data_IF_857832049790
#
_entry.id   IF_857832049790
#
_cell.length_a   1.000
_cell.length_b   1.000
_cell.length_c   1.000
_cell.angle_alpha   90.00
_cell.angle_beta   90.00
_cell.angle_gamma   90.00
#
_symmetry.space_group_name_H-M   'P 1'
#
loop_
_entity.id
_entity.type
_entity.pdbx_description
1 polymer ?
#
# COMPACT_ATOMS: atom_id res chain seq x y z
N UNK A 1 20.69 8.83 25.48
CA UNK A 1 20.46 10.23 25.51
C UNK A 1 20.02 10.78 24.74
N UNK A 2 18.15 10.76 25.30
CA UNK A 2 17.44 11.30 24.38
C UNK A 2 17.81 13.16 24.02
N UNK A 3 18.37 13.22 22.77
CA UNK A 3 18.20 14.77 22.41
C UNK A 3 16.93 15.31 22.29
N UNK A 4 15.66 15.66 22.69
CA UNK A 4 15.09 15.72 22.38
C UNK A 4 15.22 17.47 22.00
N UNK A 5 14.06 17.17 20.72
CA UNK A 5 14.43 18.28 20.34
C UNK A 5 13.49 19.62 20.73
N UNK A 6 13.94 20.77 20.54
CA UNK A 6 13.39 22.37 21.46
C UNK A 6 11.69 22.42 20.57
N UNK A 7 10.66 22.36 21.71
CA UNK A 7 9.56 22.92 21.03
C UNK A 7 9.22 23.94 20.15
N UNK A 8 10.45 25.38 20.05
CA UNK A 8 10.68 25.95 19.01
C UNK A 8 11.18 25.50 17.82
N UNK A 9 11.88 24.57 18.08
CA UNK A 9 12.74 23.95 16.87
C UNK A 9 11.36 22.64 15.82
N UNK A 10 10.49 22.30 16.91
CA UNK A 10 9.52 21.33 16.20
C UNK A 10 8.74 22.24 15.72
N UNK A 11 8.49 23.92 16.03
CA UNK A 11 7.44 24.67 15.42
C UNK A 11 8.07 25.28 14.13
N UNK A 12 9.14 25.05 14.27
CA UNK A 12 10.21 25.76 12.81
C UNK A 12 9.76 24.83 12.00
N UNK A 13 10.38 23.21 12.45
CA UNK A 13 10.17 22.50 11.40
C UNK A 13 9.08 22.43 10.35
N UNK A 14 7.92 22.47 11.60
CA UNK A 14 6.44 21.85 10.41
C UNK A 14 6.52 23.30 9.87
N UNK A 15 6.14 24.23 10.34
CA UNK A 15 5.85 25.45 9.25
C UNK A 15 6.95 25.67 8.00
N UNK A 16 8.62 25.17 8.09
CA UNK A 16 9.00 25.23 7.36
C UNK A 16 8.85 24.16 6.14
N UNK A 17 8.59 22.91 6.68
CA UNK A 17 7.71 21.99 5.72
C UNK A 17 6.43 22.31 4.99
N UNK A 18 5.69 22.48 5.57
CA UNK A 18 3.98 23.76 5.37
C UNK A 18 4.51 24.37 4.21
N UNK A 19 5.41 24.86 4.46
CA UNK A 19 5.78 25.85 3.21
C UNK A 19 6.51 25.20 1.84
N UNK A 20 6.81 24.17 2.05
CA UNK A 20 7.64 23.59 1.31
C UNK A 20 6.30 23.21 0.21
N UNK A 21 7.09 22.93 -1.07
CA UNK A 21 5.88 22.05 -2.24
C UNK A 21 5.01 20.85 -2.03
N UNK A 22 4.14 20.40 -1.78
CA UNK A 22 3.56 19.30 -2.13
C UNK A 22 4.20 17.73 -2.34
N UNK A 23 5.07 18.12 -3.57
CA UNK A 23 6.09 17.43 -4.34
C UNK A 23 7.23 17.07 -3.77
N UNK A 24 7.80 17.67 -2.97
CA UNK A 24 8.91 17.33 -1.86
C UNK A 24 8.71 16.57 -0.83
N UNK A 25 8.60 15.29 -1.20
CA UNK A 25 7.95 14.31 0.13
C UNK A 25 9.54 14.08 0.68
N UNK A 26 9.25 14.41 2.10
CA UNK A 26 9.80 13.51 3.12
C UNK A 26 10.54 12.46 3.30
N UNK A 27 9.72 11.55 2.87
CA UNK A 27 10.41 10.47 2.81
C UNK A 27 11.67 10.45 1.40
N UNK A 28 11.78 10.84 0.80
CA UNK A 28 12.60 10.87 -0.14
C UNK A 28 14.00 11.88 0.14
N UNK A 29 14.03 11.88 1.80
CA UNK A 29 15.53 13.12 2.09
C UNK A 29 15.62 12.11 2.82
N UNK A 30 16.94 12.51 3.45
CA UNK A 30 18.12 12.11 4.54
C UNK A 30 17.20 10.98 5.74
N UNK A 31 17.29 10.05 5.90
CA UNK A 31 17.17 9.24 7.51
C UNK A 31 16.79 10.34 8.81
N UNK A 32 18.04 11.25 8.68
CA UNK A 32 18.19 12.34 9.85
C UNK A 32 17.11 13.44 9.39
N UNK A 33 16.64 13.68 7.98
CA UNK A 33 15.72 14.56 8.32
C UNK A 33 14.14 14.19 7.92
N UNK A 34 14.31 12.99 7.63
CA UNK A 34 12.80 11.92 8.14
C UNK A 34 12.90 12.16 10.15
N UNK A 35 13.51 11.46 10.47
CA UNK A 35 13.51 11.42 12.21
C UNK A 35 13.38 12.48 12.60
N UNK A 36 14.03 13.55 12.22
CA UNK A 36 14.03 14.68 13.00
C UNK A 36 12.20 15.63 12.26
N UNK A 37 11.66 15.38 11.10
CA UNK A 37 10.83 15.37 11.07
C UNK A 37 9.36 14.88 12.21
N UNK A 38 9.55 13.66 12.41
CA UNK A 38 8.60 12.50 13.06
C UNK A 38 8.91 12.96 14.30
N UNK A 39 9.54 13.31 14.84
CA UNK A 39 9.98 13.82 16.24
C UNK A 39 9.49 15.27 16.49
N UNK A 40 9.66 16.15 15.61
CA UNK A 40 8.98 17.45 15.54
C UNK A 40 7.66 17.12 16.39
N UNK A 41 6.58 16.18 14.86
CA UNK A 41 5.66 15.76 15.21
C UNK A 41 4.93 15.44 16.47
N UNK A 42 5.94 14.56 16.86
CA UNK A 42 6.23 13.95 18.47
C UNK A 42 5.80 15.36 19.37
N UNK A 43 6.69 15.69 19.64
CA UNK A 43 6.82 17.02 20.33
C UNK A 43 5.20 17.99 19.93
N UNK A 44 5.34 18.48 18.80
CA UNK A 44 3.84 19.10 18.88
C UNK A 44 2.66 18.46 19.61
N UNK A 45 2.28 17.01 19.20
CA UNK A 45 1.10 16.26 19.43
C UNK A 45 1.54 16.48 21.28
N UNK A 46 2.69 16.08 22.27
CA UNK A 46 2.73 15.76 23.44
C UNK A 46 2.45 17.39 23.73
N UNK A 47 3.03 17.98 23.16
CA UNK A 47 2.38 19.65 24.10
C UNK A 47 0.78 20.23 23.74
N UNK A 48 0.20 19.60 22.90
CA UNK A 48 -1.18 20.00 22.68
C UNK A 48 -1.75 19.10 23.66
N UNK A 49 -1.17 17.74 23.78
CA UNK A 49 -1.66 16.70 24.72
C UNK A 49 -1.98 17.76 26.34
N UNK A 50 -0.55 18.28 26.59
CA UNK A 50 -0.82 19.07 27.13
C UNK A 50 -1.45 20.31 27.87
N UNK A 51 -2.21 21.09 26.70
CA UNK A 51 -2.97 22.15 26.75
C UNK A 51 -2.58 23.50 26.49
N UNK A 52 -1.65 23.19 25.94
CA UNK A 52 -0.20 24.56 25.97
C UNK A 52 -0.44 25.61 24.16
N UNK A 53 -0.53 24.25 23.67
CA UNK A 53 -0.53 25.59 21.97
C UNK A 53 -1.79 24.86 21.44
N UNK A 54 -1.90 25.87 19.97
CA UNK A 54 -2.80 25.77 18.77
C UNK A 54 -2.78 24.71 18.16
N UNK A 55 -4.46 23.89 17.84
CA UNK A 55 -4.27 22.67 17.21
C UNK A 55 -4.20 22.35 15.74
N UNK A 56 -3.92 24.14 15.62
CA UNK A 56 -3.70 24.46 13.64
C UNK A 56 -1.96 23.67 13.62
N UNK A 57 -1.29 23.52 14.33
CA UNK A 57 0.20 23.03 13.82
C UNK A 57 0.28 21.24 13.64
N UNK A 58 -0.96 20.67 14.71
CA UNK A 58 -0.72 19.37 14.64
C UNK A 58 -2.03 19.22 13.53
N UNK A 59 -2.59 19.77 12.82
CA UNK A 59 -3.34 19.87 11.96
C UNK A 59 -3.29 19.88 10.38
N UNK A 60 -2.20 21.21 10.50
CA UNK A 60 -0.47 20.99 9.59
C UNK A 60 -0.19 19.58 9.32
N UNK A 61 0.60 19.20 10.66
CA UNK A 61 1.54 18.09 10.51
C UNK A 61 0.75 16.81 10.31
N UNK A 62 -0.63 16.64 10.89
CA UNK A 62 -1.58 15.55 10.22
C UNK A 62 -1.94 15.49 8.53
N UNK A 63 -2.46 16.66 8.46
CA UNK A 63 -2.37 16.65 6.71
C UNK A 63 -0.93 16.10 5.94
N UNK A 64 0.12 17.15 6.38
CA UNK A 64 1.39 16.41 5.36
C UNK A 64 1.64 15.61 5.40
N UNK A 65 1.76 14.97 6.91
CA UNK A 65 1.71 13.20 6.93
C UNK A 65 0.86 11.92 6.22
N UNK A 66 -0.56 12.60 6.33
CA UNK A 66 -1.68 12.04 5.39
C UNK A 66 -1.03 11.55 3.79
N UNK A 67 -0.85 13.39 3.45
CA UNK A 67 -0.20 13.21 1.82
C UNK A 67 0.96 12.53 1.63
N UNK A 68 1.97 12.74 2.73
CA UNK A 68 3.19 11.86 2.44
C UNK A 68 2.64 10.25 2.36
N UNK A 69 2.19 9.41 3.19
CA UNK A 69 1.33 8.28 3.40
C UNK A 69 0.83 8.18 1.91
N UNK A 70 0.06 8.25 1.60
CA UNK A 70 -0.67 8.20 0.62
C UNK A 70 0.38 8.40 -0.94
N UNK A 71 1.00 9.10 -0.77
CA UNK A 71 2.15 9.14 -2.19
C UNK A 71 2.97 7.86 -2.03
N UNK A 72 3.72 7.69 -0.86
CA UNK A 72 4.47 6.74 -0.81
C UNK A 72 4.01 5.54 -1.18
N UNK A 73 2.61 5.03 -0.26
CA UNK A 73 1.58 3.67 -0.72
C UNK A 73 1.38 3.90 -2.13
N UNK A 74 1.09 5.19 -3.03
CA UNK A 74 0.92 5.12 -4.32
C UNK A 74 2.03 4.53 -5.36
N UNK A 75 3.70 5.42 -4.63
CA UNK A 75 5.09 4.41 -5.08
C UNK A 75 4.65 2.95 -5.47
N UNK A 76 4.85 2.41 -4.34
CA UNK A 76 4.74 1.28 -3.66
C UNK A 76 3.95 0.26 -4.32
N UNK A 77 2.48 0.87 -4.73
CA UNK A 77 1.42 0.32 -5.75
C UNK A 77 1.90 0.07 -7.30
N UNK A 78 2.23 1.55 -7.79
CA UNK A 78 2.91 1.51 -9.16
C UNK A 78 4.35 0.60 -9.38
N UNK A 79 4.95 -0.14 -8.88
CA UNK A 79 6.12 -0.54 -8.59
C UNK A 79 5.44 -2.13 -9.50
N UNK A 80 5.40 -2.67 -10.89
CA UNK A 80 4.65 -3.04 -11.34
C UNK A 80 5.35 -4.37 -10.50
N UNK A 81 4.60 -5.77 -10.05
CA UNK A 81 5.36 -7.21 -10.20
C UNK A 81 5.49 -7.52 -11.86
N UNK A 82 6.51 -7.56 -12.25
CA UNK A 82 6.93 -7.91 -13.80
C UNK A 82 6.88 -9.43 -13.76
N UNK A 83 6.91 -10.04 -12.71
CA UNK A 83 6.87 -11.38 -12.29
C UNK A 83 5.87 -12.45 -13.11
N UNK A 84 4.89 -11.56 -13.45
CA UNK A 84 3.78 -12.61 -13.91
C UNK A 84 3.44 -12.54 -15.43
N UNK A 85 4.09 -11.88 -16.30
CA UNK A 85 4.46 -11.81 -17.99
C UNK A 85 5.05 -13.13 -18.13
N UNK A 86 5.25 -14.28 -17.75
CA UNK A 86 6.45 -15.25 -17.59
C UNK A 86 5.76 -16.43 -17.24
N UNK A 87 4.10 -16.68 -17.39
CA UNK A 87 3.56 -17.79 -17.41
C UNK A 87 3.03 -17.80 -18.92
N UNK A 88 4.14 -18.64 -19.26
CA UNK A 88 4.49 -18.76 -20.80
C UNK A 88 4.38 -20.35 -20.33
N UNK A 89 3.32 -21.49 -20.88
CA UNK A 89 3.48 -22.39 -21.05
C UNK A 89 4.61 -23.29 -20.68
N UNK A 90 4.70 -24.10 -20.02
CA UNK A 90 5.91 -25.07 -19.64
C UNK A 90 5.76 -25.60 -18.53
N UNK A 91 5.11 -26.96 -18.58
CA UNK A 91 5.77 -27.63 -17.42
C UNK A 91 7.21 -27.90 -17.12
N UNK A 92 7.57 -27.09 -15.82
CA UNK A 92 9.07 -27.36 -16.23
C UNK A 92 9.32 -27.34 -14.03
N UNK A 93 10.14 -27.74 -14.11
CA UNK A 93 10.62 -27.91 -12.50
C UNK A 93 11.11 -26.30 -12.06
N UNK A 94 9.95 -25.76 -11.51
CA UNK A 94 10.15 -24.90 -10.34
C UNK A 94 11.30 -24.94 -9.16
N UNK A 95 12.42 -25.02 -9.77
CA UNK A 95 13.88 -24.86 -8.29
C UNK A 95 15.20 -25.38 -8.85
N UNK A 96 15.54 -24.04 -9.29
CA UNK A 96 17.25 -24.62 -9.44
C UNK A 96 17.21 -22.64 -9.01
N UNK A 97 17.64 -22.14 -7.88
CA UNK A 97 18.07 -21.18 -7.40
C UNK A 97 19.07 -20.33 -7.42
N UNK A 98 19.73 -19.66 -7.58
CA UNK A 98 20.93 -19.21 -7.22
C UNK A 98 20.91 -17.64 -7.73
N UNK A 99 20.41 -17.09 -8.67
CA UNK A 99 20.27 -15.76 -9.24
C UNK A 99 19.26 -14.72 -9.01
N UNK A 100 17.81 -15.46 -8.53
CA UNK A 100 16.80 -14.51 -8.16
C UNK A 100 16.69 -13.88 -6.64
N UNK A 101 17.25 -14.81 -5.35
CA UNK A 101 17.65 -14.39 -4.15
C UNK A 101 18.37 -13.22 -3.88
N UNK A 102 19.28 -12.66 -5.03
CA UNK A 102 19.85 -11.48 -4.37
C UNK A 102 18.82 -9.85 -4.70
N UNK A 103 18.19 -10.20 -6.21
CA UNK A 103 17.15 -9.49 -6.86
C UNK A 103 16.05 -9.43 -5.69
N UNK A 104 15.92 -10.32 -4.98
CA UNK A 104 14.07 -10.16 -3.87
C UNK A 104 15.08 -9.74 -2.68
N UNK A 105 15.80 -9.79 -2.08
CA UNK A 105 16.98 -9.12 -1.22
C UNK A 105 16.98 -7.47 -1.24
N UNK A 106 17.17 -7.26 -2.45
CA UNK A 106 16.83 -5.26 -2.77
C UNK A 106 15.65 -5.31 -2.39
N UNK A 107 14.60 -5.61 -3.44
CA UNK A 107 13.25 -5.24 -3.14
C UNK A 107 12.40 -5.43 -2.27
N UNK A 108 13.17 -6.51 -1.26
CA UNK A 108 12.28 -6.56 -0.32
C UNK A 108 13.17 -5.23 0.88
N UNK A 109 14.45 -5.13 0.45
CA UNK A 109 14.83 -3.86 1.39
C UNK A 109 14.17 -2.62 1.44
N UNK A 110 14.19 -2.21 0.32
CA UNK A 110 13.28 -0.88 -0.36
C UNK A 110 11.84 -0.97 -0.09
N UNK A 111 10.86 -1.96 -0.05
CA UNK A 111 9.47 -1.81 0.45
C UNK A 111 9.64 -2.24 1.75
N UNK A 112 10.30 -3.08 2.48
CA UNK A 112 10.65 -2.72 4.12
C UNK A 112 10.90 -1.44 4.36
N UNK A 113 11.45 -0.78 3.52
CA UNK A 113 11.85 0.34 4.07
C UNK A 113 10.90 1.75 4.41
N UNK A 114 10.32 1.46 3.08
CA UNK A 114 8.80 2.34 2.92
C UNK A 114 7.64 1.78 3.86
N UNK A 115 7.62 0.46 4.29
CA UNK A 115 6.70 -0.14 4.83
C UNK A 115 6.67 0.55 6.58
N UNK A 116 8.14 0.35 6.60
CA UNK A 116 9.20 0.79 8.16
C UNK A 116 8.45 2.26 8.09
N UNK A 117 8.42 2.95 7.19
CA UNK A 117 8.24 4.80 7.07
C UNK A 117 6.43 4.77 7.36
N UNK A 118 5.84 4.39 6.15
CA UNK A 118 4.30 4.34 6.55
C UNK A 118 3.54 4.03 8.11
N UNK A 119 4.58 2.94 8.56
CA UNK A 119 4.32 2.30 10.11
C UNK A 119 4.52 3.88 11.13
N UNK A 120 5.64 3.96 10.59
CA UNK A 120 5.97 5.41 11.62
C UNK A 120 5.11 6.54 11.13
N UNK A 121 4.55 6.68 10.42
CA UNK A 121 3.89 8.05 10.04
C UNK A 121 2.19 7.37 10.14
N UNK A 122 1.58 6.14 9.94
CA UNK A 122 0.20 6.01 10.65
C UNK A 122 0.24 5.59 12.52
N UNK A 123 1.26 5.45 13.25
CA UNK A 123 1.84 5.60 14.62
C UNK A 123 1.22 6.96 14.77
N UNK A 124 1.76 7.84 14.71
CA UNK A 124 1.69 9.26 14.48
C UNK A 124 0.03 9.96 14.21
N UNK A 125 -0.60 9.14 12.85
CA UNK A 125 -1.58 9.49 12.71
C UNK A 125 -2.28 8.90 13.80
N UNK A 126 -2.48 7.89 14.54
CA UNK A 126 -2.87 7.54 15.18
C UNK A 126 -3.03 8.19 16.25
N UNK A 127 -1.76 8.51 16.98
CA UNK A 127 -1.91 9.28 18.23
C UNK A 127 -2.39 10.88 18.15
N UNK A 128 -2.41 11.06 16.72
CA UNK A 128 -3.54 12.35 16.55
C UNK A 128 -4.84 11.89 16.49
N UNK A 129 -5.58 11.09 16.61
CA UNK A 129 -7.05 10.68 16.52
C UNK A 129 -6.91 10.41 14.57
N UNK A 130 -6.34 10.18 14.08
CA UNK A 130 -6.86 10.31 12.47
C UNK A 130 -6.35 8.85 11.89
N UNK A 131 -6.59 7.65 13.21
CA UNK A 131 -6.36 6.57 12.46
C UNK A 131 -7.29 6.37 11.10
N UNK A 132 -8.91 6.63 11.21
CA UNK A 132 -9.58 6.04 10.44
C UNK A 132 -9.47 6.70 8.90
N UNK A 133 -8.75 8.30 9.35
CA UNK A 133 -8.21 8.64 7.92
C UNK A 133 -7.23 8.04 7.30
N UNK A 134 -6.92 7.77 8.35
CA UNK A 134 -5.21 6.53 7.50
C UNK A 134 -5.62 5.50 6.94
N UNK A 135 -6.82 4.52 7.66
CA UNK A 135 -6.75 3.55 7.14
C UNK A 135 -7.57 3.82 5.61
N UNK A 136 -8.60 5.18 5.86
CA UNK A 136 -9.06 5.16 4.56
C UNK A 136 -8.49 5.81 2.87
N UNK A 137 -7.51 6.47 3.58
CA UNK A 137 -6.39 6.19 2.66
C UNK A 137 -5.85 5.24 1.96
N UNK A 138 -5.13 4.21 3.28
CA UNK A 138 -4.84 3.06 2.45
C UNK A 138 -5.61 2.57 1.53
N UNK A 139 -7.10 2.08 1.88
CA UNK A 139 -7.88 1.66 1.07
C UNK A 139 -7.95 2.02 -0.03
N UNK A 140 -8.31 3.48 -0.32
CA UNK A 140 -8.38 3.78 -1.55
C UNK A 140 -7.01 4.38 -2.69
N UNK A 141 -5.85 3.97 -2.23
CA UNK A 141 -4.86 3.14 -3.34
C UNK A 141 -5.07 1.87 -3.27
N UNK A 142 -4.87 1.01 -2.31
CA UNK A 142 -4.29 -0.39 -2.70
C UNK A 142 -6.12 -1.05 -2.91
N UNK A 143 -7.16 -0.66 -2.99
CA UNK A 143 -8.18 -1.51 -3.57
C UNK A 143 -8.48 -1.17 -5.05
N UNK A 144 -8.24 0.01 -5.20
CA UNK A 144 -8.14 0.30 -7.10
C UNK A 144 -7.19 -0.74 -7.72
N UNK A 145 -5.46 -0.69 -6.91
CA UNK A 145 -4.24 -1.27 -7.34
C UNK A 145 -4.57 -2.31 -7.50
N UNK A 146 -5.22 -3.53 -6.14
CA UNK A 146 -5.70 -4.90 -5.90
C UNK A 146 -6.96 -5.14 -7.47
N UNK A 147 -7.64 -4.36 -7.87
CA UNK A 147 -8.48 -4.64 -8.78
C UNK A 147 -8.37 -4.27 -9.74
N UNK A 148 -7.17 -3.32 -10.32
CA UNK A 148 -6.37 -3.27 -12.07
C UNK A 148 -5.85 -4.72 -11.88
N UNK A 149 -4.60 -5.19 -10.71
CA UNK A 149 -3.80 -6.81 -10.39
C UNK A 149 -4.62 -7.64 -10.94
N UNK A 150 -6.16 -7.64 -10.63
CA UNK A 150 -6.95 -8.91 -11.01
C UNK A 150 -7.66 -8.55 -12.31
N UNK A 151 -7.97 -7.12 -12.51
CA UNK A 151 -8.00 -7.33 -14.52
C UNK A 151 -7.00 -7.91 -15.31
N UNK A 152 -5.66 -7.39 -14.98
CA UNK A 152 -4.68 -7.62 -15.48
C UNK A 152 -4.35 -9.10 -15.86
N UNK A 153 -4.45 -9.86 -14.72
CA UNK A 153 -4.52 -11.26 -14.44
C UNK A 153 -5.58 -12.38 -14.88
N UNK A 154 -7.32 -11.96 -14.73
CA UNK A 154 -7.96 -12.32 -15.42
C UNK A 154 -7.97 -11.83 -16.88
N UNK A 155 -7.25 -11.82 -17.57
CA UNK A 155 -6.87 -10.40 -18.49
C UNK A 155 -8.50 -10.03 -19.56
N UNK A 156 -8.35 -8.94 -19.56
CA UNK A 156 -9.09 -8.33 -20.33
C UNK A 156 -9.10 -9.06 -21.78
N UNK A 157 -8.72 -10.60 -22.11
CA UNK A 157 -8.88 -10.71 -23.42
C UNK A 157 -9.86 -12.18 -23.29
N UNK A 158 -10.16 -12.63 -21.76
CA UNK A 158 -11.40 -13.13 -21.75
C UNK A 158 -12.46 -12.42 -21.81
N UNK A 159 -12.76 -11.37 -21.35
CA UNK A 159 -13.57 -10.26 -21.30
C UNK A 159 -13.54 -10.02 -23.18
N UNK A 160 -13.71 -10.82 -24.48
CA UNK A 160 -13.63 -10.94 -25.66
C UNK A 160 -14.90 -9.78 -25.79
N UNK A 161 -14.42 -8.85 -26.03
CA UNK A 161 -15.64 -7.16 -26.33
C UNK A 161 -16.74 -7.37 -26.16
N UNK A 162 -16.49 -6.94 -24.55
CA UNK A 162 -18.23 -5.94 -24.21
C UNK A 162 -19.11 -7.25 -23.63
N UNK A 163 -19.57 -6.75 -22.17
CA UNK A 163 -20.61 -7.51 -21.35
C UNK A 163 -20.88 -8.58 -21.02
N UNK A 164 -20.69 -8.80 -19.78
CA UNK A 164 -21.18 -10.15 -19.54
C UNK A 164 -22.20 -11.11 -19.22
N UNK A 165 -23.38 -9.96 -20.29
CA UNK A 165 -24.64 -10.42 -20.60
C UNK A 165 -24.58 -10.79 -21.98
N UNK A 166 -23.33 -10.69 -22.91
CA UNK A 166 -22.85 -11.28 -24.12
C UNK A 166 -22.37 -12.58 -23.54
N UNK A 167 -21.28 -12.79 -23.01
CA UNK A 167 -20.70 -13.88 -22.09
C UNK A 167 -21.97 -15.14 -22.11
N UNK A 168 -22.80 -14.76 -21.31
CA UNK A 168 -23.94 -15.62 -20.65
C UNK A 168 -25.00 -15.94 -21.79
N UNK A 169 -24.64 -14.44 -23.00
CA UNK A 169 -26.19 -15.06 -24.05
C UNK A 169 -25.60 -16.05 -24.24
N UNK A 170 -23.59 -16.14 -25.16
CA UNK A 170 -23.35 -17.02 -26.24
C UNK A 170 -23.20 -18.34 -25.09
N UNK A 171 -23.34 -18.40 -23.81
CA UNK A 171 -23.88 -19.68 -23.16
C UNK A 171 -24.83 -20.39 -22.91
N UNK A 172 -26.14 -19.57 -23.28
CA UNK A 172 -27.27 -19.60 -23.67
C UNK A 172 -27.47 -20.12 -24.56
N UNK A 173 -26.86 -19.99 -25.55
CA UNK A 173 -27.14 -20.02 -27.31
C UNK A 173 -26.09 -21.63 -27.90
N UNK A 174 -25.38 -22.40 -26.57
CA UNK A 174 -24.79 -23.65 -27.09
C UNK A 174 -24.27 -23.10 -28.06
N UNK A 175 -23.27 -22.01 -27.97
CA UNK A 175 -22.34 -21.52 -29.27
C UNK A 175 -20.54 -21.97 -28.88
N UNK A 176 -20.34 -22.56 -27.53
CA UNK A 176 -19.04 -23.21 -27.59
C UNK A 176 -18.77 -24.54 -27.68
N UNK A 177 -17.43 -24.59 -28.54
CA UNK A 177 -16.56 -26.09 -28.28
C UNK A 177 -16.28 -26.54 -26.82
N UNK A 178 -16.99 -27.11 -26.33
CA UNK A 178 -16.49 -27.63 -24.65
C UNK A 178 -14.78 -27.47 -24.66
N UNK A 179 -13.95 -27.44 -25.66
CA UNK A 179 -12.66 -27.22 -25.42
C UNK A 179 -12.30 -25.72 -25.31
N UNK A 180 -13.04 -25.01 -25.88
CA UNK A 180 -12.84 -23.26 -25.59
C UNK A 180 -13.34 -23.04 -23.73
N UNK A 181 -14.03 -23.54 -23.43
CA UNK A 181 -15.02 -23.85 -22.30
C UNK A 181 -13.88 -24.44 -21.27
N UNK A 182 -13.23 -25.38 -21.60
CA UNK A 182 -12.51 -25.99 -20.46
C UNK A 182 -10.88 -25.24 -20.44
N UNK A 183 -10.56 -24.72 -21.33
CA UNK A 183 -9.39 -23.46 -21.60
C UNK A 183 -10.11 -22.34 -20.80
N UNK A 184 -10.87 -21.63 -20.63
CA UNK A 184 -11.25 -20.79 -20.10
C UNK A 184 -11.40 -21.10 -18.03
N UNK A 185 -12.02 -22.28 -18.02
CA UNK A 185 -12.23 -22.95 -16.50
C UNK A 185 -10.77 -23.19 -15.87
N UNK A 186 -9.79 -23.59 -16.93
CA UNK A 186 -8.21 -24.05 -16.26
C UNK A 186 -7.71 -22.86 -15.59
N UNK A 187 -8.21 -21.29 -16.75
CA UNK A 187 -7.21 -20.64 -16.44
C UNK A 187 -7.88 -19.64 -15.44
N UNK A 188 -9.21 -19.89 -15.36
CA UNK A 188 -10.04 -19.12 -13.87
C UNK A 188 -9.55 -20.16 -12.70
N UNK A 189 -9.16 -21.29 -12.60
CA UNK A 189 -8.61 -21.95 -11.44
C UNK A 189 -7.33 -21.53 -11.29
N UNK A 190 -6.25 -21.31 -12.43
CA UNK A 190 -4.69 -20.86 -12.38
C UNK A 190 -4.90 -19.26 -11.32
N UNK A 191 -5.87 -18.71 -12.08
CA UNK A 191 -5.81 -17.01 -11.51
C UNK A 191 -6.61 -17.15 -10.18
N UNK A 192 -7.27 -17.79 -9.91
CA UNK A 192 -7.67 -17.89 -8.32
C UNK A 192 -6.97 -18.35 -7.63
N UNK A 193 -6.13 -19.23 -7.62
CA UNK A 193 -4.77 -20.20 -7.20
C UNK A 193 -4.06 -18.77 -7.08
N UNK A 194 -3.24 -17.79 -7.79
CA UNK A 194 -2.73 -17.29 -7.57
C UNK A 194 -3.41 -15.73 -6.75
N UNK A 195 -4.39 -15.06 -6.78
CA UNK A 195 -5.26 -14.24 -6.04
C UNK A 195 -5.58 -15.04 -4.54
N UNK A 196 -5.68 -16.27 -4.43
CA UNK A 196 -6.02 -16.86 -3.04
C UNK A 196 -4.82 -17.07 -2.17
N UNK A 197 -3.69 -17.73 -2.62
CA UNK A 197 -2.35 -17.70 -2.21
C UNK A 197 -0.96 -16.66 -2.32
N UNK A 198 -1.23 -15.81 -3.09
CA UNK A 198 -0.50 -14.55 -3.49
C UNK A 198 -1.07 -13.39 -2.71
N UNK A 199 -1.80 -12.85 -3.58
CA UNK A 199 -2.30 -11.51 -3.54
C UNK A 199 -3.01 -10.87 -2.18
N UNK A 200 -3.61 -12.06 -2.01
CA UNK A 200 -4.68 -11.65 -0.43
C UNK A 200 -3.13 -11.65 0.72
N UNK A 201 -2.50 -13.04 0.46
CA UNK A 201 -1.78 -13.19 1.76
C UNK A 201 -0.63 -11.96 2.05
N UNK A 202 -0.30 -11.20 0.14
CA UNK A 202 0.58 -10.16 0.48
C UNK A 202 0.03 -8.92 1.00
N UNK A 203 -1.01 -8.97 0.45
CA UNK A 203 -1.91 -7.52 1.52
C UNK A 203 -2.23 -7.37 2.55
N UNK A 204 -2.87 -8.65 3.26
CA UNK A 204 -2.95 -9.10 4.19
C UNK A 204 -1.72 -8.76 5.02
N UNK A 205 -0.54 -8.84 4.91
CA UNK A 205 0.52 -9.16 5.44
C UNK A 205 1.33 -7.25 5.58
N UNK A 206 0.70 -6.63 4.00
CA UNK A 206 1.05 -5.05 4.29
C UNK A 206 0.60 -4.89 5.17
N UNK A 207 -1.23 -4.80 5.01
CA UNK A 207 -1.97 -4.04 6.21
C UNK A 207 -1.11 -4.44 7.82
N UNK A 208 -1.22 -5.64 8.24
CA UNK A 208 -0.40 -6.15 8.96
C UNK A 208 0.98 -5.42 9.86
N UNK A 209 1.58 -5.48 8.61
CA UNK A 209 3.26 -4.72 8.79
C UNK A 209 2.84 -2.77 9.20
N UNK A 210 1.89 -2.51 8.43
CA UNK A 210 1.61 -1.05 8.71
C UNK A 210 0.46 -0.73 10.22
N UNK A 211 -0.18 -1.64 10.08
CA UNK A 211 -1.57 -1.18 11.48
C UNK A 211 -1.46 -2.06 12.36
N UNK A 212 -0.27 -2.84 12.60
CA UNK A 212 -0.59 -3.90 13.71
C UNK A 212 0.04 -3.52 15.21
N UNK A 213 -0.90 -3.61 16.08
CA UNK A 213 -1.00 -2.85 17.47
C UNK A 213 -1.93 -1.83 17.56
N UNK A 214 -2.27 -1.28 16.36
CA UNK A 214 -3.37 -0.25 16.44
C UNK A 214 -4.75 -0.08 16.86
N UNK A 215 -5.20 0.16 17.69
CA UNK A 215 -6.62 -0.75 18.47
C UNK A 215 -7.95 -1.06 17.55
N UNK A 216 -8.67 -1.86 18.50
CA UNK A 216 -9.97 -2.50 17.63
C UNK A 216 -10.09 -3.13 16.23
N UNK A 217 -8.80 -3.85 15.99
CA UNK A 217 -8.92 -4.43 14.75
C UNK A 217 -8.75 -3.65 13.35
N UNK A 218 -7.83 -2.40 13.71
CA UNK A 218 -7.87 -1.73 12.37
C UNK A 218 -6.83 -2.21 11.29
N UNK A 219 -6.77 -3.81 11.78
CA UNK A 219 -5.51 -4.36 10.65
C UNK A 219 -6.89 -4.82 10.00
N UNK A 220 -8.29 -5.74 10.64
CA UNK A 220 -9.34 -6.50 10.07
C UNK A 220 -10.21 -5.70 9.24
N UNK A 221 -10.17 -4.07 9.70
CA UNK A 221 -10.65 -3.14 8.84
C UNK A 221 -10.47 -2.46 7.57
N UNK A 222 -9.18 -2.72 7.73
CA UNK A 222 -7.93 -2.53 6.50
C UNK A 222 -8.51 -3.26 5.40
N UNK A 223 -8.93 -4.72 5.99
CA UNK A 223 -9.09 -5.85 4.32
C UNK A 223 -10.17 -5.47 3.91
N UNK A 224 -11.87 -5.61 4.54
CA UNK A 224 -12.65 -5.59 4.24
C UNK A 224 -13.91 -5.00 4.82
N UNK A 225 -13.89 -3.42 4.80
CA UNK A 225 -15.21 -3.01 4.61
C UNK A 225 -15.01 -1.98 3.06
#
# INVERSE_FOLDING_TARGET
>A
MESSISHQSAVDTITQWYSRSPNKLIFDHAHSEITRYLEAVDKIQQSQANGTESGDLNSMAMVRLKHEFQIVLTRQSNNPIETYSSVSTSEGNWLDSTEYEDYLVLYNSTSDLAILYLRNVAERLNSGGHLGDCIRVYKSVRKPFFHTMIKRLCLDELYIGGDAKRFLRALKKKRFLWDELKVKIELWIRVAKVCFCTFFDLEKQISEKIFTGFGNGADEECFWK
#
